data_IF_441386927968
#
_entry.id   IF_441386927968
#
_cell.length_a   1.000
_cell.length_b   1.000
_cell.length_c   1.000
_cell.angle_alpha   90.00
_cell.angle_beta   90.00
_cell.angle_gamma   90.00
#
_symmetry.space_group_name_H-M   'P 1'
#
loop_
_entity.id
_entity.type
_entity.pdbx_description
1 polymer ?
#
# COMPACT_ATOMS: atom_id res chain seq x y z
N UNK A 1 -34.25 20.93 -18.65
CA UNK A 1 -33.54 21.08 -17.62
C UNK A 1 -33.14 19.94 -17.10
N UNK A 2 -31.09 20.03 -17.74
CA UNK A 2 -30.47 18.33 -17.92
C UNK A 2 -29.47 18.87 -17.32
N UNK A 3 -29.88 18.00 -15.80
CA UNK A 3 -29.03 18.27 -14.85
C UNK A 3 -28.68 16.76 -15.03
N UNK A 4 -28.24 15.52 -15.64
CA UNK A 4 -27.65 14.32 -15.34
C UNK A 4 -26.75 14.20 -14.15
N UNK A 5 -26.80 13.39 -12.78
CA UNK A 5 -26.21 13.04 -11.59
C UNK A 5 -24.93 13.01 -12.07
N UNK A 6 -24.06 13.37 -11.85
CA UNK A 6 -22.08 13.04 -12.43
C UNK A 6 -22.03 11.68 -11.44
N UNK A 7 -22.22 10.78 -12.28
CA UNK A 7 -21.66 9.46 -11.40
C UNK A 7 -20.08 9.33 -11.75
N UNK A 8 -19.75 8.85 -10.47
CA UNK A 8 -18.18 8.53 -9.88
C UNK A 8 -17.39 7.74 -11.61
N UNK A 9 -17.66 6.70 -12.16
CA UNK A 9 -17.33 6.40 -13.62
C UNK A 9 -17.02 7.55 -14.58
N UNK A 10 -18.67 8.15 -14.27
CA UNK A 10 -17.92 9.41 -15.88
C UNK A 10 -17.14 10.31 -15.41
N UNK A 11 -16.77 10.47 -14.08
CA UNK A 11 -15.85 12.05 -13.26
C UNK A 11 -14.08 11.24 -14.35
N UNK A 12 -14.05 9.71 -13.83
CA UNK A 12 -13.06 9.03 -14.01
C UNK A 12 -12.58 9.07 -15.47
N UNK A 13 -13.27 8.46 -16.17
CA UNK A 13 -13.46 8.42 -17.57
C UNK A 13 -13.03 9.47 -18.44
N UNK A 14 -13.59 10.88 -17.91
CA UNK A 14 -13.27 12.23 -18.06
C UNK A 14 -11.75 12.32 -17.79
N UNK A 15 -11.58 12.47 -16.55
CA UNK A 15 -9.89 12.36 -16.24
C UNK A 15 -8.85 11.70 -16.66
N UNK A 16 -9.34 10.66 -16.90
CA UNK A 16 -8.27 9.70 -17.66
C UNK A 16 -8.23 9.79 -19.02
N UNK A 17 -9.18 10.48 -19.62
CA UNK A 17 -9.28 10.67 -21.57
C UNK A 17 -8.22 12.09 -21.30
N UNK A 18 -8.54 13.35 -20.21
CA UNK A 18 -7.94 14.29 -20.17
C UNK A 18 -6.00 13.56 -19.78
N UNK A 19 -6.11 13.05 -18.89
CA UNK A 19 -4.93 12.58 -18.71
C UNK A 19 -4.24 11.93 -19.91
N UNK A 20 -4.61 10.82 -20.70
CA UNK A 20 -4.38 10.59 -22.35
C UNK A 20 -3.69 11.17 -23.16
N UNK A 21 -4.69 12.69 -23.07
CA UNK A 21 -4.69 13.31 -24.42
C UNK A 21 -3.30 14.59 -24.09
N UNK A 22 -3.15 14.63 -22.71
CA UNK A 22 -2.07 15.31 -22.07
C UNK A 22 -0.94 14.60 -22.09
N UNK A 23 -0.89 13.31 -22.05
CA UNK A 23 0.24 12.41 -21.81
C UNK A 23 0.54 12.46 -23.87
N UNK A 24 -0.28 12.48 -24.76
CA UNK A 24 -0.34 12.02 -26.05
C UNK A 24 0.06 13.73 -26.80
N UNK A 25 0.17 14.76 -25.98
CA UNK A 25 0.45 16.22 -25.86
C UNK A 25 2.03 16.21 -25.90
N UNK A 26 2.63 15.41 -24.72
CA UNK A 26 4.08 15.67 -24.06
C UNK A 26 4.97 14.92 -24.48
N UNK A 27 4.34 14.12 -26.06
CA UNK A 27 5.46 12.60 -26.19
C UNK A 27 7.43 13.03 -26.19
N UNK A 28 6.81 14.50 -27.07
CA UNK A 28 8.34 15.01 -27.20
C UNK A 28 9.59 15.04 -25.95
N UNK A 29 9.04 15.43 -24.86
CA UNK A 29 9.71 16.20 -23.91
C UNK A 29 10.18 14.49 -23.10
N UNK A 30 9.19 13.64 -23.22
CA UNK A 30 9.64 12.55 -22.57
C UNK A 30 10.45 11.81 -23.62
N UNK A 31 10.25 11.95 -24.63
CA UNK A 31 11.09 11.65 -25.56
C UNK A 31 12.88 12.19 -25.93
N UNK A 32 12.81 13.30 -24.92
CA UNK A 32 13.98 13.94 -24.83
C UNK A 32 14.72 13.66 -23.94
N UNK A 33 13.69 13.37 -22.71
CA UNK A 33 14.29 12.87 -21.41
C UNK A 33 15.13 11.44 -21.26
N UNK A 34 13.90 10.47 -22.63
CA UNK A 34 14.81 9.01 -22.74
C UNK A 34 15.88 8.93 -23.39
N UNK A 35 15.92 9.62 -24.65
CA UNK A 35 17.52 10.36 -24.93
C UNK A 35 18.37 10.54 -24.58
N UNK A 36 18.16 11.37 -23.31
CA UNK A 36 19.18 11.86 -22.41
C UNK A 36 19.50 10.83 -22.04
N UNK A 37 18.63 9.82 -20.73
CA UNK A 37 19.15 8.71 -20.16
C UNK A 37 19.65 7.63 -21.44
N UNK A 38 19.26 7.51 -22.75
CA UNK A 38 20.15 6.16 -23.47
C UNK A 38 21.48 7.10 -23.70
N UNK A 39 21.79 7.96 -23.71
CA UNK A 39 23.01 8.58 -23.88
C UNK A 39 24.21 8.39 -22.50
N UNK A 40 23.41 8.44 -21.74
CA UNK A 40 23.81 7.79 -20.14
C UNK A 40 24.45 6.61 -19.78
N UNK A 41 23.59 5.86 -20.57
CA UNK A 41 23.60 4.77 -21.10
C UNK A 41 24.97 4.23 -21.29
N UNK A 42 25.50 5.02 -22.53
CA UNK A 42 26.36 5.18 -23.44
C UNK A 42 27.95 4.99 -22.67
N UNK A 43 27.95 6.03 -21.61
CA UNK A 43 28.84 6.80 -21.31
C UNK A 43 29.45 5.90 -19.62
N UNK A 44 28.61 5.62 -18.78
CA UNK A 44 28.51 5.22 -17.81
C UNK A 44 28.42 3.59 -17.34
N UNK A 45 27.99 3.04 -19.01
CA UNK A 45 27.88 1.27 -18.50
C UNK A 45 29.12 0.68 -18.43
N UNK A 46 29.47 -0.09 -18.32
CA UNK A 46 30.43 -1.01 -19.18
C UNK A 46 30.15 -1.94 -19.76
N UNK A 47 29.13 -1.95 -20.17
CA UNK A 47 28.22 -2.92 -21.43
C UNK A 47 28.22 -1.94 -22.81
N UNK A 48 28.80 -0.93 -22.58
CA UNK A 48 28.72 -0.23 -24.05
C UNK A 48 30.14 -0.72 -24.76
N UNK A 49 30.86 -1.39 -24.53
CA UNK A 49 32.24 -1.84 -24.90
C UNK A 49 31.96 -3.18 -25.65
N UNK A 50 30.60 -3.92 -25.53
CA UNK A 50 29.99 -5.13 -25.97
C UNK A 50 29.82 -4.31 -27.74
N UNK A 51 29.43 -5.51 -28.09
CA UNK A 51 29.39 -5.25 -29.81
C UNK A 51 27.38 -4.64 -29.57
N UNK A 52 27.08 -4.03 -30.58
CA UNK A 52 25.32 -3.65 -30.24
C UNK A 52 24.77 -4.76 -30.43
N UNK A 53 24.93 -5.79 -31.05
CA UNK A 53 23.94 -6.76 -31.17
C UNK A 53 23.65 -7.77 -29.34
N UNK A 54 25.31 -7.86 -28.92
CA UNK A 54 25.21 -7.92 -27.28
C UNK A 54 24.86 -7.66 -26.51
N UNK A 55 24.36 -6.39 -26.78
CA UNK A 55 23.57 -5.71 -25.19
C UNK A 55 22.06 -5.94 -25.83
N UNK A 56 21.58 -6.54 -27.00
CA UNK A 56 20.34 -6.73 -27.21
C UNK A 56 19.98 -7.99 -26.39
N UNK A 57 21.17 -9.07 -26.59
CA UNK A 57 21.10 -10.44 -25.67
C UNK A 57 20.88 -10.18 -23.86
N UNK A 58 21.78 -9.26 -24.12
CA UNK A 58 22.16 -9.13 -22.54
C UNK A 58 20.78 -8.49 -21.94
N UNK A 59 19.93 -7.50 -22.55
CA UNK A 59 19.02 -6.56 -22.12
C UNK A 59 17.54 -7.91 -22.25
N UNK A 60 17.93 -8.91 -23.23
CA UNK A 60 16.65 -9.81 -23.11
C UNK A 60 16.57 -11.06 -22.23
N UNK A 61 18.03 -11.01 -21.96
CA UNK A 61 18.19 -12.29 -20.73
C UNK A 61 17.47 -11.35 -19.48
N UNK A 62 18.07 -10.63 -19.14
CA UNK A 62 17.88 -9.62 -17.67
C UNK A 62 16.53 -8.87 -17.84
N UNK A 63 15.95 -8.97 -18.79
CA UNK A 63 13.83 -8.57 -18.84
C UNK A 63 13.57 -9.90 -18.67
N UNK A 64 13.84 -11.27 -19.49
CA UNK A 64 13.30 -12.29 -18.65
C UNK A 64 13.48 -12.51 -17.96
N UNK A 65 14.65 -12.66 -16.90
CA UNK A 65 14.51 -12.78 -15.68
C UNK A 65 13.87 -11.90 -14.36
N UNK A 66 13.47 -10.39 -14.74
CA UNK A 66 12.82 -9.80 -14.06
C UNK A 66 11.76 -10.05 -14.02
N UNK A 67 10.95 -10.16 -15.31
CA UNK A 67 10.18 -10.87 -15.62
C UNK A 67 9.30 -12.40 -15.02
N UNK A 68 10.55 -13.18 -15.01
CA UNK A 68 10.36 -14.50 -14.13
C UNK A 68 9.93 -14.04 -12.30
N UNK A 69 10.98 -13.05 -12.22
CA UNK A 69 10.79 -12.60 -10.66
C UNK A 69 9.64 -11.95 -10.60
N UNK A 70 9.10 -10.73 -11.37
CA UNK A 70 8.11 -9.97 -11.38
C UNK A 70 6.74 -10.96 -11.29
N UNK A 71 6.48 -12.11 -11.83
CA UNK A 71 5.57 -13.13 -12.09
C UNK A 71 6.07 -13.96 -10.63
N UNK A 72 6.62 -14.20 -10.02
CA UNK A 72 6.86 -15.19 -9.14
C UNK A 72 6.22 -14.33 -7.73
N UNK A 73 6.92 -12.57 -7.67
CA UNK A 73 6.15 -11.37 -6.54
C UNK A 73 4.75 -11.49 -7.10
N UNK A 74 4.33 -11.52 -8.03
CA UNK A 74 2.46 -11.12 -8.50
C UNK A 74 1.73 -12.32 -7.73
N UNK A 75 2.59 -13.91 -7.96
CA UNK A 75 1.94 -14.86 -7.45
C UNK A 75 2.18 -15.29 -6.02
N UNK A 76 3.22 -15.00 -5.43
CA UNK A 76 3.54 -15.50 -4.22
C UNK A 76 3.36 -14.89 -3.04
N UNK A 77 3.98 -12.79 -3.40
CA UNK A 77 3.48 -11.73 -2.51
C UNK A 77 2.40 -12.06 -1.53
N UNK A 78 1.22 -11.89 -2.63
CA UNK A 78 -0.13 -11.88 -2.15
C UNK A 78 -0.40 -12.77 -1.34
N UNK A 79 -0.45 -13.84 -1.13
CA UNK A 79 0.15 -14.83 -0.42
C UNK A 79 0.51 -14.40 1.11
N UNK A 80 1.84 -13.98 1.03
CA UNK A 80 3.11 -13.98 1.71
C UNK A 80 2.20 -12.68 2.83
N UNK A 81 2.44 -11.79 2.49
CA UNK A 81 1.44 -10.56 2.77
C UNK A 81 0.09 -10.72 3.20
N UNK A 82 -0.44 -11.72 2.95
CA UNK A 82 -2.20 -12.20 4.08
C UNK A 82 -1.65 -12.78 5.67
N UNK A 83 -0.15 -13.67 5.71
CA UNK A 83 0.21 -14.10 6.75
C UNK A 83 0.86 -13.45 7.55
N UNK A 84 1.38 -12.35 6.63
CA UNK A 84 2.14 -11.26 7.91
C UNK A 84 0.96 -10.48 8.37
N UNK A 85 0.07 -10.22 7.76
CA UNK A 85 -0.82 -9.31 8.18
C UNK A 85 -2.12 -9.69 9.05
N UNK A 86 -2.16 -10.74 9.28
CA UNK A 86 -2.97 -11.54 10.44
C UNK A 86 -2.15 -11.32 11.67
N UNK A 87 -0.75 -11.57 11.43
CA UNK A 87 -0.17 -11.37 12.60
C UNK A 87 -0.02 -10.45 13.06
N UNK A 88 0.36 -9.54 12.47
CA UNK A 88 0.29 -7.82 12.61
C UNK A 88 -0.77 -7.73 13.42
N UNK A 89 -1.85 -7.26 12.64
CA UNK A 89 -3.39 -7.50 13.44
C UNK A 89 -3.71 -7.91 14.65
N UNK A 90 -3.27 -9.35 15.26
CA UNK A 90 -2.97 -10.04 15.94
C UNK A 90 -2.03 -8.59 17.37
N UNK A 91 -1.25 -8.60 17.26
CA UNK A 91 -0.28 -7.22 17.79
C UNK A 91 -0.78 -6.19 17.97
N UNK A 92 -1.30 -5.64 16.97
CA UNK A 92 -2.17 -4.06 17.31
C UNK A 92 -3.70 -4.25 18.00
N UNK A 93 -4.70 -5.71 17.66
CA UNK A 93 -5.79 -5.66 18.45
C UNK A 93 -5.29 -6.30 19.98
N UNK A 94 -4.53 -7.41 19.80
CA UNK A 94 -4.66 -7.86 21.28
C UNK A 94 -4.04 -7.10 22.02
N UNK A 95 -3.64 -5.71 21.95
CA UNK A 95 -2.99 -4.88 22.91
C UNK A 95 -4.16 -4.03 23.64
N UNK A 96 -5.34 -3.96 22.56
CA UNK A 96 -6.69 -3.21 22.55
C UNK A 96 -7.79 -4.13 23.73
N UNK A 97 -7.52 -5.49 23.62
CA UNK A 97 -8.38 -6.02 23.68
C UNK A 97 -7.89 -6.87 25.23
N UNK A 98 -6.51 -6.52 25.63
CA UNK A 98 -5.85 -6.70 27.11
C UNK A 98 -6.11 -5.81 27.58
N UNK A 99 -6.01 -4.27 27.45
CA UNK A 99 -6.77 -2.70 27.82
C UNK A 99 -8.08 -3.18 28.09
N UNK A 100 -8.75 -3.31 27.30
CA UNK A 100 -10.49 -3.45 27.59
C UNK A 100 -11.12 -4.14 28.18
N UNK A 101 -10.27 -5.34 28.72
CA UNK A 101 -10.59 -6.59 29.58
C UNK A 101 -9.89 -6.00 30.82
N UNK A 102 -9.09 -5.83 30.81
CA UNK A 102 -8.26 -5.38 32.17
C UNK A 102 -9.38 -4.00 32.67
N UNK A 103 -9.55 -2.67 31.77
CA UNK A 103 -10.63 -1.95 32.26
C UNK A 103 -11.74 -2.48 32.82
N UNK A 104 -12.71 -3.52 31.53
CA UNK A 104 -13.82 -4.02 32.36
C UNK A 104 -14.00 -4.93 33.36
N UNK A 105 -12.83 -5.30 33.89
CA UNK A 105 -12.68 -6.49 35.11
C UNK A 105 -12.43 -5.32 36.27
N UNK A 106 -11.85 -3.96 36.54
CA UNK A 106 -11.71 -3.00 37.09
C UNK A 106 -12.52 -2.36 37.73
N UNK A 107 -13.32 -2.04 36.60
CA UNK A 107 -14.85 -1.36 36.36
C UNK A 107 -15.97 -1.94 37.06
N UNK A 108 -15.67 -3.52 37.28
CA UNK A 108 -16.44 -4.55 37.93
C UNK A 108 -16.26 -4.43 38.85
N UNK A 109 -15.11 -4.72 39.73
CA UNK A 109 -14.84 -4.87 40.80
C UNK A 109 -14.84 -2.96 41.32
N UNK A 110 -14.51 -2.20 40.84
CA UNK A 110 -14.97 -1.00 41.39
C UNK A 110 -16.46 -1.05 41.87
N UNK A 111 -17.49 -0.93 41.19
CA UNK A 111 -18.93 -1.50 41.17
C UNK A 111 -19.67 -2.20 42.38
N UNK A 112 -18.73 -3.00 42.68
CA UNK A 112 -19.28 -4.45 43.58
C UNK A 112 -18.35 -3.64 45.15
N UNK A 113 -17.90 -2.68 44.96
CA UNK A 113 -17.62 -2.15 46.64
C UNK A 113 -17.99 -1.13 46.79
N UNK A 114 -18.76 -0.79 46.45
CA UNK A 114 -19.68 0.64 46.45
C UNK A 114 -20.97 0.82 47.37
N UNK A 115 -21.76 -0.51 46.94
CA UNK A 115 -22.67 -0.76 47.38
C UNK A 115 -23.45 -0.87 49.09
N UNK A 116 -22.21 -1.05 49.92
CA UNK A 116 -22.35 -1.76 51.14
C UNK A 116 -21.83 -0.93 52.33
N UNK A 117 -21.07 0.34 52.01
CA UNK A 117 -20.40 1.23 53.07
C UNK A 117 -21.78 2.25 53.54
N UNK A 118 -22.66 2.77 52.63
CA UNK A 118 -24.06 3.43 53.30
C UNK A 118 -24.79 2.97 54.05
N UNK A 119 -24.30 1.42 54.52
CA UNK A 119 -26.13 1.15 55.20
C UNK A 119 -25.48 0.97 56.39
N UNK A 120 -24.37 1.09 56.96
CA UNK A 120 -23.80 1.11 58.46
C UNK A 120 -23.67 1.73 58.89
N UNK A 121 -24.25 3.60 58.39
CA UNK A 121 -23.68 4.63 59.37
C UNK A 121 -25.21 5.38 59.77
N UNK A 122 -26.04 4.37 59.03
CA UNK A 122 -27.86 4.58 59.09
C UNK A 122 -28.44 3.97 60.19
N UNK A 123 -27.70 3.45 60.85
CA UNK A 123 -28.29 2.12 62.00
C UNK A 123 -27.80 2.59 63.61
N UNK A 124 -27.01 3.64 63.81
CA UNK A 124 -26.70 3.83 65.62
C UNK A 124 -27.71 5.59 65.56
N UNK A 125 -28.77 5.86 66.23
CA UNK A 125 -29.74 6.63 66.98
C UNK A 125 -30.35 6.16 67.47
#
# INVERSE_FOLDING_TARGET
MLSAPITLPTLLAGAAIIFLFALALYPSSLLRWFQRKRYQYEVTFSLYMLSPTEKFIFNSILFLFLAMVSIAVALYLPRHVRIIAHRAYYYVSGDVLKNGTANAVLGTTADILTPTAVAEVAGSA
#
